data_IF_862040095216
#
_entry.id   IF_862040095216
#
_cell.length_a   1.000
_cell.length_b   1.000
_cell.length_c   1.000
_cell.angle_alpha   90.00
_cell.angle_beta   90.00
_cell.angle_gamma   90.00
#
_symmetry.space_group_name_H-M   'P 1'
#
loop_
_entity.id
_entity.type
_entity.pdbx_description
1 polymer ?
#
# COMPACT_ATOMS: atom_id res chain seq x y z
N UNK A 1 -53.85 -9.95 4.15
CA UNK A 1 -53.22 -10.91 4.89
C UNK A 1 -52.41 -11.65 3.63
N UNK A 2 -50.95 -11.47 3.87
CA UNK A 2 -50.30 -11.56 3.01
C UNK A 2 -48.74 -11.81 3.49
N UNK A 3 -48.37 -13.15 3.61
CA UNK A 3 -47.37 -13.51 4.32
C UNK A 3 -45.58 -12.75 3.91
N UNK A 4 -45.28 -12.01 4.12
CA UNK A 4 -43.43 -11.51 4.06
C UNK A 4 -42.63 -12.44 4.59
N UNK A 5 -42.47 -13.75 3.76
CA UNK A 5 -40.83 -14.27 3.73
C UNK A 5 -39.80 -13.47 3.97
N UNK A 6 -39.03 -13.78 5.55
CA UNK A 6 -37.59 -13.43 5.62
C UNK A 6 -36.74 -14.09 4.75
N UNK A 7 -35.90 -13.71 3.40
CA UNK A 7 -35.13 -14.76 3.23
C UNK A 7 -33.53 -13.86 3.82
N UNK A 8 -32.81 -14.39 4.97
CA UNK A 8 -32.05 -14.69 5.74
C UNK A 8 -30.85 -15.32 4.96
N UNK A 9 -29.79 -14.70 4.36
CA UNK A 9 -28.63 -14.87 3.85
C UNK A 9 -28.11 -16.29 4.71
N UNK A 10 -27.92 -17.80 3.99
CA UNK A 10 -27.29 -18.81 4.70
C UNK A 10 -25.68 -18.53 4.21
N UNK A 11 -25.06 -17.34 3.50
CA UNK A 11 -23.67 -18.21 3.11
C UNK A 11 -22.61 -17.94 3.90
N UNK A 12 -22.82 -17.62 5.50
CA UNK A 12 -21.87 -17.53 6.05
C UNK A 12 -21.48 -18.84 6.90
N UNK A 13 -22.00 -20.16 6.69
CA UNK A 13 -21.83 -21.59 7.20
C UNK A 13 -20.89 -22.24 6.33
N UNK A 14 -20.79 -22.01 4.78
CA UNK A 14 -20.12 -23.37 4.33
C UNK A 14 -18.40 -22.51 4.21
N UNK A 15 -18.03 -21.34 4.27
CA UNK A 15 -16.64 -21.30 4.51
C UNK A 15 -16.08 -21.89 5.64
N UNK A 16 -17.21 -22.18 7.00
CA UNK A 16 -16.06 -22.11 8.25
C UNK A 16 -16.00 -23.79 8.07
N UNK A 17 -16.25 -24.49 6.77
CA UNK A 17 -16.41 -26.06 7.00
C UNK A 17 -14.69 -26.54 6.54
N UNK A 18 -14.36 -25.58 5.55
CA UNK A 18 -12.83 -26.31 4.72
C UNK A 18 -11.96 -25.96 5.49
N UNK A 19 -12.26 -25.34 6.87
CA UNK A 19 -10.45 -24.74 6.96
C UNK A 19 -10.24 -26.09 8.46
N UNK A 20 -10.51 -27.22 8.57
CA UNK A 20 -10.31 -28.43 9.28
C UNK A 20 -9.69 -29.73 8.56
N UNK A 21 -8.95 -29.13 7.86
CA UNK A 21 -7.95 -30.47 7.21
C UNK A 21 -6.57 -29.78 7.27
N UNK A 22 -5.53 -29.82 8.61
CA UNK A 22 -4.44 -30.09 8.45
C UNK A 22 -3.13 -29.65 7.93
N UNK A 23 -2.79 -28.44 8.29
CA UNK A 23 -1.16 -27.99 8.24
C UNK A 23 -1.04 -27.95 9.89
N UNK A 24 0.16 -28.56 10.16
CA UNK A 24 0.66 -28.53 11.77
C UNK A 24 1.30 -27.28 11.40
N UNK A 25 1.08 -26.34 12.83
CA UNK A 25 1.63 -25.30 12.77
C UNK A 25 3.57 -25.56 13.24
N UNK A 26 4.06 -25.97 12.46
CA UNK A 26 5.61 -25.63 12.15
C UNK A 26 6.04 -24.72 13.08
N UNK A 27 6.58 -25.11 14.08
CA UNK A 27 7.67 -23.76 14.75
C UNK A 27 8.64 -23.39 13.84
N UNK A 28 8.45 -22.20 13.22
CA UNK A 28 9.91 -21.96 12.81
C UNK A 28 10.57 -21.75 13.88
N UNK A 29 12.35 -22.30 13.70
CA UNK A 29 13.39 -21.98 14.78
C UNK A 29 14.05 -21.08 14.48
N UNK A 30 14.51 -20.72 15.44
CA UNK A 30 15.42 -19.09 15.36
C UNK A 30 16.34 -18.99 14.28
N UNK A 31 17.02 -19.91 13.91
CA UNK A 31 17.80 -20.16 12.83
C UNK A 31 17.19 -19.82 11.45
N UNK A 32 16.05 -19.91 11.41
CA UNK A 32 15.12 -19.60 10.28
C UNK A 32 14.98 -18.04 9.89
N UNK A 33 15.09 -17.73 10.72
CA UNK A 33 14.88 -15.58 10.98
C UNK A 33 16.23 -15.07 10.36
N UNK A 34 17.51 -15.67 10.73
CA UNK A 34 18.96 -15.23 10.17
C UNK A 34 18.29 -15.74 8.38
N UNK A 35 18.56 -17.14 8.69
CA UNK A 35 18.05 -17.76 7.13
C UNK A 35 17.51 -17.01 6.08
N UNK A 36 16.33 -16.58 6.66
CA UNK A 36 15.17 -15.91 6.01
C UNK A 36 15.55 -13.96 5.75
N UNK A 37 16.70 -13.58 6.49
CA UNK A 37 16.84 -12.57 6.43
C UNK A 37 18.23 -12.45 5.32
N UNK A 38 18.72 -13.23 5.52
CA UNK A 38 20.05 -13.54 4.48
C UNK A 38 19.49 -13.81 2.74
N UNK A 39 18.76 -14.16 2.75
CA UNK A 39 18.01 -14.63 1.70
C UNK A 39 16.93 -13.32 1.01
N UNK A 40 16.21 -12.57 2.01
CA UNK A 40 16.03 -11.60 1.77
C UNK A 40 16.50 -10.34 0.85
N UNK A 41 18.19 -10.52 1.73
CA UNK A 41 19.19 -9.59 1.32
C UNK A 41 19.73 -9.73 -0.09
N UNK A 42 20.12 -11.07 -0.57
CA UNK A 42 20.57 -11.32 -1.60
C UNK A 42 19.34 -11.86 -2.87
N UNK A 43 17.55 -11.51 -2.49
CA UNK A 43 16.82 -11.20 -3.32
C UNK A 43 17.34 -9.45 -3.80
N UNK A 44 16.94 -9.04 -3.04
CA UNK A 44 17.01 -7.57 -2.94
C UNK A 44 18.55 -7.12 -4.30
N UNK A 45 19.45 -7.42 -3.64
CA UNK A 45 21.18 -7.24 -4.18
C UNK A 45 20.84 -7.65 -5.72
N UNK A 46 20.42 -9.11 -5.67
CA UNK A 46 19.96 -9.50 -6.91
C UNK A 46 19.12 -8.93 -8.10
N UNK A 47 18.45 -8.02 -7.44
CA UNK A 47 17.22 -7.19 -8.36
C UNK A 47 18.18 -5.95 -8.68
N UNK A 48 19.00 -5.79 -7.88
CA UNK A 48 19.23 -4.43 -8.27
C UNK A 48 20.16 -4.17 -9.91
N UNK A 49 19.71 -3.17 -10.31
CA UNK A 49 19.93 -3.04 -11.55
C UNK A 49 20.62 -1.24 -12.10
N UNK A 50 20.89 -0.97 -13.31
CA UNK A 50 21.54 0.25 -13.73
C UNK A 50 20.65 1.17 -13.36
N UNK A 51 19.32 1.19 -13.39
CA UNK A 51 18.30 2.14 -13.21
C UNK A 51 17.69 2.15 -11.57
N UNK A 52 18.23 1.06 -10.85
CA UNK A 52 17.46 1.11 -9.40
C UNK A 52 17.35 0.06 -9.21
N UNK A 53 15.88 -0.29 -8.65
CA UNK A 53 15.71 -1.26 -7.92
C UNK A 53 14.46 -2.24 -8.95
N UNK A 54 14.64 -3.21 -9.51
CA UNK A 54 13.88 -3.99 -10.57
C UNK A 54 12.26 -4.41 -9.26
N UNK A 55 11.42 -4.21 -9.27
CA UNK A 55 10.58 -5.15 -9.29
C UNK A 55 10.53 -7.04 -8.90
N UNK A 56 11.45 -7.47 -10.28
CA UNK A 56 11.89 -9.06 -9.62
C UNK A 56 12.60 -8.82 -11.36
N UNK A 57 13.84 -9.74 -11.04
CA UNK A 57 14.48 -9.78 -11.75
C UNK A 57 14.19 -10.82 -13.62
N UNK A 58 13.33 -11.61 -12.86
CA UNK A 58 12.65 -13.12 -13.79
C UNK A 58 11.09 -12.36 -14.44
N UNK A 59 10.90 -11.50 -14.02
CA UNK A 59 9.63 -10.78 -14.66
C UNK A 59 9.18 -9.46 -14.95
N UNK A 60 9.48 -8.25 -13.59
CA UNK A 60 9.18 -7.08 -13.31
C UNK A 60 10.61 -6.42 -13.92
N UNK A 61 11.29 -6.13 -14.55
CA UNK A 61 12.54 -6.08 -15.41
C UNK A 61 12.72 -4.26 -15.22
N UNK A 62 11.81 -3.95 -14.85
CA UNK A 62 11.63 -2.08 -14.68
C UNK A 62 11.70 -1.99 -12.95
N UNK A 63 12.48 -0.44 -13.12
CA UNK A 63 12.01 0.27 -11.83
C UNK A 63 10.55 0.67 -11.53
N UNK A 64 10.12 -0.04 -10.83
CA UNK A 64 8.63 0.51 -10.40
C UNK A 64 8.09 1.39 -9.59
N UNK A 65 7.86 2.31 -9.71
CA UNK A 65 7.56 3.90 -8.79
C UNK A 65 7.11 3.25 -7.40
N UNK A 66 6.21 2.68 -7.12
CA UNK A 66 5.06 2.28 -5.53
C UNK A 66 6.13 1.08 -5.22
N UNK A 67 6.83 -0.19 -6.68
CA UNK A 67 7.68 -1.03 -5.64
C UNK A 67 8.75 -0.53 -5.10
N UNK A 68 9.41 -0.01 -5.40
CA UNK A 68 10.73 0.74 -5.56
C UNK A 68 10.94 1.18 -3.96
N UNK A 69 9.82 1.88 -4.14
CA UNK A 69 9.79 3.14 -3.08
C UNK A 69 9.09 2.07 -1.35
N UNK A 70 8.05 1.48 -1.76
CA UNK A 70 8.03 0.89 -0.28
C UNK A 70 9.53 -0.33 -0.33
N UNK A 71 10.15 -0.57 -1.01
CA UNK A 71 11.44 -1.38 -1.30
C UNK A 71 12.20 -0.93 -0.54
N UNK A 72 12.35 0.22 -0.32
CA UNK A 72 13.42 1.63 0.28
C UNK A 72 13.34 1.11 1.58
N UNK A 73 12.30 0.92 2.54
CA UNK A 73 12.42 0.56 3.34
C UNK A 73 13.15 -0.37 4.24
N UNK A 74 13.22 -1.83 3.09
CA UNK A 74 13.99 -2.77 4.08
C UNK A 74 15.79 -2.53 3.37
N UNK A 75 15.73 -1.83 2.29
CA UNK A 75 16.84 -1.72 1.34
C UNK A 75 17.72 -0.78 2.02
N UNK A 76 17.32 0.40 3.06
CA UNK A 76 18.02 1.15 3.53
C UNK A 76 18.61 0.31 5.20
N UNK A 77 18.24 -0.82 5.34
CA UNK A 77 18.49 -1.77 6.66
C UNK A 77 19.51 -2.93 6.42
N UNK A 78 19.99 -3.03 4.61
CA UNK A 78 20.30 -4.02 4.40
C UNK A 78 22.08 -3.70 4.62
N UNK A 79 23.04 -4.52 5.07
CA UNK A 79 24.41 -4.17 5.09
C UNK A 79 25.19 -3.36 4.07
N UNK A 80 26.32 -2.68 4.70
CA UNK A 80 27.41 -2.04 4.05
C UNK A 80 26.71 -0.68 2.67
N UNK A 81 25.82 -0.27 3.52
CA UNK A 81 25.33 1.07 2.96
C UNK A 81 24.61 1.00 1.01
N UNK A 82 25.21 -0.62 0.41
CA UNK A 82 24.75 -0.90 -0.56
C UNK A 82 23.29 -0.67 -1.45
N UNK A 83 22.24 -0.98 -0.11
CA UNK A 83 20.82 -0.93 -0.34
C UNK A 83 20.14 0.55 -0.10
N UNK A 84 21.09 1.53 0.18
CA UNK A 84 20.80 2.91 0.67
C UNK A 84 21.12 3.52 -1.13
N UNK A 85 22.39 3.20 -1.44
CA UNK A 85 22.59 3.69 -2.78
C UNK A 85 21.76 3.15 -4.02
N UNK A 86 21.34 1.76 -3.58
CA UNK A 86 20.18 1.55 -4.99
C UNK A 86 18.80 2.09 -4.51
N UNK A 87 18.10 2.03 -3.68
CA UNK A 87 17.32 3.23 -3.53
C UNK A 87 17.06 5.02 -3.97
N UNK A 88 18.23 5.38 -3.80
CA UNK A 88 18.68 6.59 -4.00
C UNK A 88 18.74 6.67 -6.29
N UNK A 89 19.43 5.29 -6.66
CA UNK A 89 19.18 5.52 -7.51
C UNK A 89 17.99 5.15 -8.39
N UNK A 90 16.91 4.19 -7.51
CA UNK A 90 15.42 4.63 -8.26
C UNK A 90 15.11 5.71 -7.86
N UNK A 91 15.23 6.53 -6.92
CA UNK A 91 14.54 8.23 -6.89
C UNK A 91 15.23 8.81 -8.00
N UNK A 92 16.37 8.92 -8.36
CA UNK A 92 17.00 9.86 -9.32
C UNK A 92 16.53 9.26 -11.11
N UNK A 93 16.09 7.97 -10.93
CA UNK A 93 15.76 7.64 -12.08
C UNK A 93 14.38 7.82 -12.56
N UNK A 94 13.40 7.82 -11.23
CA UNK A 94 11.71 8.47 -11.18
C UNK A 94 11.59 9.76 -11.48
N UNK A 95 12.91 10.68 -10.75
CA UNK A 95 12.50 12.07 -11.00
C UNK A 95 13.55 12.06 -12.31
N UNK A 96 14.20 11.82 -13.06
CA UNK A 96 14.65 11.94 -14.26
C UNK A 96 13.50 11.81 -15.30
N UNK A 97 12.38 10.50 -15.16
CA UNK A 97 11.62 10.77 -16.10
C UNK A 97 9.92 11.15 -15.60
N UNK A 98 10.02 11.69 -15.19
CA UNK A 98 9.18 12.69 -14.15
C UNK A 98 8.53 13.74 -15.76
N UNK A 99 6.72 13.78 -16.03
CA UNK A 99 6.58 14.27 -16.99
C UNK A 99 6.43 15.69 -16.82
N UNK A 100 6.65 17.02 -17.97
CA UNK A 100 6.51 18.20 -17.78
C UNK A 100 5.59 18.73 -16.85
N UNK A 101 4.05 17.93 -16.72
CA UNK A 101 3.59 17.45 -15.88
C UNK A 101 3.33 17.35 -14.71
N UNK A 102 4.20 16.81 -14.00
CA UNK A 102 4.66 16.55 -12.73
C UNK A 102 4.06 14.84 -12.30
N UNK A 103 3.93 14.42 -13.05
CA UNK A 103 3.10 13.12 -13.58
C UNK A 103 4.58 12.15 -12.94
N UNK A 104 4.46 11.27 -11.69
CA UNK A 104 5.61 10.19 -12.05
C UNK A 104 5.54 8.73 -12.58
N UNK A 105 6.62 8.54 -13.19
CA UNK A 105 6.08 7.25 -14.32
C UNK A 105 5.67 6.62 -13.32
N UNK A 106 4.85 5.28 -13.73
CA UNK A 106 4.36 4.11 -13.03
C UNK A 106 5.50 3.14 -13.05
N UNK A 107 6.00 2.91 -14.18
CA UNK A 107 7.47 2.15 -14.06
C UNK A 107 8.43 2.62 -15.13
N UNK A 108 10.01 2.90 -15.34
CA UNK A 108 10.89 2.90 -16.10
C UNK A 108 12.06 1.84 -16.15
N UNK A 109 12.15 1.16 -17.30
CA UNK A 109 13.27 0.01 -17.96
C UNK A 109 13.28 0.31 -19.18
N UNK A 110 14.49 -0.72 -19.65
CA UNK A 110 15.09 -0.73 -20.92
C UNK A 110 13.92 -1.75 -21.55
N UNK A 111 13.88 -1.17 -23.36
CA UNK A 111 12.61 -1.57 -23.74
C UNK A 111 12.74 -2.91 -24.89
N UNK A 112 13.75 -3.91 -24.17
CA UNK A 112 14.42 -5.18 -24.54
C UNK A 112 13.58 -6.25 -24.26
N UNK A 113 11.87 -6.05 -23.25
CA UNK A 113 10.75 -6.83 -22.78
C UNK A 113 10.04 -6.86 -23.80
N UNK A 114 9.52 -7.82 -24.70
CA UNK A 114 8.75 -7.82 -25.97
C UNK A 114 6.98 -7.35 -25.09
N UNK A 115 6.77 -6.53 -24.95
CA UNK A 115 5.51 -5.87 -24.92
C UNK A 115 5.31 -6.03 -26.02
N UNK A 116 3.79 -6.43 -26.81
CA UNK A 116 3.15 -5.84 -28.09
C UNK A 116 2.74 -4.62 -28.05
N UNK A 117 2.09 -4.02 -26.74
CA UNK A 117 1.69 -2.49 -26.33
C UNK A 117 2.54 -1.78 -26.83
N UNK A 118 3.87 -2.23 -25.88
CA UNK A 118 5.22 -0.67 -26.04
C UNK A 118 5.31 -0.40 -27.53
N UNK A 119 5.47 -1.73 -28.43
CA UNK A 119 5.56 -1.90 -29.93
C UNK A 119 5.04 -1.06 -30.82
N UNK A 120 3.76 -0.61 -30.06
CA UNK A 120 2.08 -0.15 -30.72
C UNK A 120 2.29 1.51 -30.48
N UNK A 121 3.14 1.61 -29.87
CA UNK A 121 3.18 3.50 -29.55
C UNK A 121 4.33 3.64 -30.07
N UNK A 122 5.07 3.57 -31.05
CA UNK A 122 6.40 4.34 -31.54
C UNK A 122 7.59 4.56 -30.93
N UNK A 123 7.68 3.89 -29.43
CA UNK A 123 9.26 4.31 -29.03
C UNK A 123 10.71 3.99 -29.95
N UNK A 124 11.30 4.96 -29.91
CA UNK A 124 12.45 5.05 -30.76
C UNK A 124 13.38 4.18 -29.49
N UNK A 125 14.13 3.39 -30.04
CA UNK A 125 15.27 1.85 -29.64
C UNK A 125 16.44 2.01 -29.53
N UNK A 126 16.74 3.69 -30.04
CA UNK A 126 18.40 3.67 -30.39
C UNK A 126 19.08 5.04 -30.04
N UNK A 127 19.39 5.25 -28.33
CA UNK A 127 20.63 6.13 -28.26
C UNK A 127 22.11 5.96 -29.02
N UNK A 128 22.81 7.00 -28.68
CA UNK A 128 23.49 7.17 -29.58
C UNK A 128 24.82 6.62 -29.03
N UNK A 129 24.88 5.44 -28.80
CA UNK A 129 25.86 4.37 -28.37
C UNK A 129 25.38 3.21 -28.41
N UNK A 130 24.84 2.96 -29.52
CA UNK A 130 23.59 1.52 -29.61
C UNK A 130 22.81 1.05 -28.23
N UNK A 131 22.85 1.31 -27.06
CA UNK A 131 22.05 1.14 -25.90
C UNK A 131 21.21 1.49 -26.09
N UNK A 132 19.98 0.60 -25.71
CA UNK A 132 18.62 1.17 -25.80
C UNK A 132 18.17 2.28 -24.90
N UNK A 133 17.69 2.99 -25.06
CA UNK A 133 16.91 4.25 -24.40
C UNK A 133 16.29 3.82 -22.79
N UNK A 134 15.92 3.90 -22.00
CA UNK A 134 14.86 3.77 -20.89
C UNK A 134 13.73 3.95 -21.41
N UNK A 135 12.19 3.58 -21.31
CA UNK A 135 11.22 3.58 -21.53
C UNK A 135 10.45 3.74 -20.33
N UNK A 136 9.27 4.53 -20.16
CA UNK A 136 7.76 4.66 -19.64
C UNK A 136 6.65 3.77 -20.00
N UNK A 137 6.19 3.31 -18.97
CA UNK A 137 4.79 2.81 -19.02
C UNK A 137 3.86 3.71 -19.43
N UNK A 138 3.39 3.91 -20.63
CA UNK A 138 2.57 4.19 -20.70
C UNK A 138 1.20 3.84 -20.77
N UNK A 139 0.67 2.39 -20.55
CA UNK A 139 -0.62 2.14 -20.41
C UNK A 139 -1.24 2.30 -18.67
N UNK A 140 -0.06 2.58 -18.19
CA UNK A 140 -0.60 3.39 -16.56
C UNK A 140 -0.28 4.19 -16.33
N UNK A 141 -0.07 5.26 -17.17
CA UNK A 141 0.18 6.70 -17.18
C UNK A 141 -0.89 7.17 -16.35
N UNK A 142 -0.78 8.11 -14.90
CA UNK A 142 -1.89 8.23 -14.27
C UNK A 142 -2.00 7.92 -13.11
N UNK A 143 -1.45 6.32 -12.83
CA UNK A 143 -1.40 5.60 -11.64
C UNK A 143 -0.82 6.42 -10.51
N UNK A 144 -1.59 6.98 -9.88
CA UNK A 144 -2.17 7.78 -8.25
C UNK A 144 -0.54 7.75 -7.35
N UNK A 145 -0.74 6.42 -7.18
CA UNK A 145 0.36 6.26 -6.08
C UNK A 145 1.71 6.25 -6.47
N UNK A 146 2.15 6.38 -7.80
CA UNK A 146 3.47 6.71 -8.53
C UNK A 146 4.04 7.43 -7.62
N UNK A 147 3.31 8.75 -7.48
CA UNK A 147 3.48 10.59 -7.41
C UNK A 147 3.90 10.30 -5.94
N UNK A 148 2.71 9.67 -4.85
CA UNK A 148 2.56 9.95 -3.14
C UNK A 148 3.68 8.99 -3.02
N UNK A 149 3.84 7.88 -3.29
CA UNK A 149 5.23 7.05 -3.04
C UNK A 149 6.83 7.74 -3.51
N UNK A 150 6.89 8.55 -4.85
CA UNK A 150 7.74 9.27 -4.73
C UNK A 150 8.19 9.67 -3.96
N UNK A 151 7.39 11.37 -3.54
CA UNK A 151 7.08 11.75 -2.34
C UNK A 151 7.37 11.07 -0.87
N UNK A 152 7.08 10.33 -0.53
CA UNK A 152 7.20 9.88 0.68
C UNK A 152 8.35 8.82 0.47
N UNK A 153 8.88 8.32 -0.37
CA UNK A 153 10.06 7.56 -0.41
C UNK A 153 11.56 8.37 -0.10
N UNK A 154 11.38 10.17 -0.89
CA UNK A 154 12.64 11.39 -0.64
C UNK A 154 12.76 11.61 0.58
N UNK A 155 11.01 11.30 1.23
CA UNK A 155 11.40 11.92 2.17
C UNK A 155 12.21 10.89 3.38
N UNK A 156 11.71 9.30 3.30
CA UNK A 156 12.59 8.46 4.41
C UNK A 156 13.88 8.12 4.13
N UNK A 157 14.68 8.53 2.44
CA UNK A 157 15.55 8.73 2.10
C UNK A 157 16.81 9.40 3.01
N UNK A 158 16.18 10.96 3.07
CA UNK A 158 16.54 11.97 4.06
C UNK A 158 16.55 11.35 5.31
N UNK A 159 15.26 11.02 5.93
CA UNK A 159 15.09 11.15 7.60
C UNK A 159 16.51 9.78 7.46
N UNK A 160 16.95 9.10 6.88
CA UNK A 160 17.92 7.43 7.13
C UNK A 160 18.88 8.26 7.13
N UNK A 161 19.19 9.15 5.81
CA UNK A 161 20.47 9.16 5.51
C UNK A 161 21.17 10.56 5.56
N UNK A 162 20.29 11.47 6.37
CA UNK A 162 20.37 13.09 5.87
C UNK A 162 20.80 13.62 4.34
N UNK A 163 20.57 13.21 3.79
CA UNK A 163 21.12 13.63 2.59
C UNK A 163 20.54 15.14 1.91
N UNK A 164 20.76 15.64 2.44
CA UNK A 164 19.94 17.74 1.99
C UNK A 164 20.27 17.45 0.57
N UNK A 165 21.25 17.15 0.36
CA UNK A 165 22.01 17.14 -1.69
C UNK A 165 20.98 17.00 -2.48
N UNK A 166 20.69 15.44 -2.40
CA UNK A 166 19.84 15.00 -3.22
C UNK A 166 18.05 15.47 -2.78
N UNK A 167 17.85 16.31 -1.67
CA UNK A 167 16.61 16.84 -1.29
C UNK A 167 16.55 18.14 -1.80
N UNK A 168 17.17 18.65 -1.57
CA UNK A 168 17.08 20.32 -1.96
C UNK A 168 17.38 20.60 -3.73
N UNK A 169 17.84 19.12 -4.90
CA UNK A 169 18.09 19.18 -6.10
C UNK A 169 16.40 18.34 -6.41
N UNK A 170 16.18 17.55 -5.89
CA UNK A 170 15.03 16.71 -6.12
C UNK A 170 13.53 17.83 -5.90
N UNK A 171 13.72 18.39 -5.11
CA UNK A 171 12.53 19.64 -4.47
C UNK A 171 11.63 20.29 -5.75
N UNK A 172 11.73 20.33 -6.66
CA UNK A 172 11.46 20.85 -8.03
C UNK A 172 10.36 20.05 -8.39
N UNK A 173 11.48 18.83 -8.08
CA UNK A 173 10.30 17.59 -8.82
C UNK A 173 9.50 17.22 -8.03
N UNK A 174 9.67 17.06 -6.78
CA UNK A 174 8.50 16.95 -5.68
C UNK A 174 7.57 17.53 -5.29
N UNK A 175 7.78 18.91 -5.89
CA UNK A 175 6.66 20.16 -5.74
C UNK A 175 5.75 20.09 -7.51
N UNK A 176 6.02 19.50 -8.14
CA UNK A 176 5.59 19.01 -9.46
C UNK A 176 5.14 18.17 -9.30
N UNK A 177 5.30 17.06 -8.66
CA UNK A 177 4.41 15.49 -8.01
C UNK A 177 3.65 16.31 -7.39
N UNK A 178 3.04 17.28 -6.34
CA UNK A 178 2.44 17.29 -5.38
C UNK A 178 1.22 18.14 -6.18
N UNK A 179 1.73 19.09 -7.47
CA UNK A 179 0.74 19.67 -7.90
C UNK A 179 -0.21 18.79 -8.83
N UNK A 180 0.48 18.07 -9.27
CA UNK A 180 -0.06 17.01 -10.33
C UNK A 180 -1.27 16.64 -9.58
N UNK A 181 -0.83 15.77 -8.41
CA UNK A 181 -1.67 15.15 -7.09
C UNK A 181 -2.84 15.82 -7.28
N UNK A 182 -2.87 17.12 -6.83
CA UNK A 182 -3.72 18.35 -6.29
C UNK A 182 -4.53 18.40 -7.73
N UNK A 183 -4.35 18.12 -8.77
CA UNK A 183 -4.91 18.09 -10.13
C UNK A 183 -5.79 16.55 -10.13
N UNK A 184 -5.46 15.37 -9.48
CA UNK A 184 -6.33 14.44 -8.85
C UNK A 184 -7.51 14.56 -8.41
N UNK A 185 -7.81 15.89 -7.33
CA UNK A 185 -9.07 16.51 -7.04
C UNK A 185 -9.66 17.14 -7.85
N UNK A 186 -10.15 16.63 -8.55
CA UNK A 186 -11.08 17.38 -9.95
C UNK A 186 -12.02 18.06 -9.24
N UNK A 187 -12.79 17.53 -8.15
CA UNK A 187 -14.16 18.27 -7.68
C UNK A 187 -13.69 19.29 -6.44
N UNK A 188 -12.07 19.27 -6.30
CA UNK A 188 -11.43 20.23 -5.39
C UNK A 188 -12.16 20.03 -3.68
N UNK A 189 -12.49 18.85 -3.57
CA UNK A 189 -12.99 18.09 -1.95
C UNK A 189 -11.50 18.37 -0.83
N UNK A 190 -10.97 17.93 -1.14
CA UNK A 190 -9.64 17.84 -1.07
C UNK A 190 -9.20 16.75 -0.62
N UNK A 191 -9.34 15.46 -1.43
CA UNK A 191 -9.29 14.15 -1.36
C UNK A 191 -9.47 13.99 -3.03
N UNK A 192 -8.42 12.81 -2.77
CA UNK A 192 -8.18 12.59 -4.60
C UNK A 192 -8.97 11.58 -4.81
N UNK A 193 -9.16 12.01 -5.84
CA UNK A 193 -10.19 11.30 -7.07
C UNK A 193 -9.36 10.16 -7.82
N UNK A 194 -9.43 9.10 -7.41
CA UNK A 194 -8.87 8.01 -8.19
C UNK A 194 -9.64 7.34 -9.40
N UNK A 195 -9.25 7.04 -10.19
CA UNK A 195 -9.79 6.50 -11.58
C UNK A 195 -9.74 4.98 -11.31
N UNK A 196 -11.04 3.82 -11.91
CA UNK A 196 -10.65 2.39 -11.67
C UNK A 196 -9.48 1.85 -12.01
N UNK A 197 -8.72 1.08 -11.36
CA UNK A 197 -7.91 0.12 -11.74
C UNK A 197 -6.56 1.47 -11.93
N UNK A 198 -6.54 2.42 -11.32
CA UNK A 198 -5.54 3.41 -11.41
C UNK A 198 -4.44 3.71 -9.76
N UNK A 199 -4.65 2.31 -9.03
CA UNK A 199 -3.45 2.36 -7.42
C UNK A 199 -2.81 0.99 -7.53
N UNK A 200 -2.22 0.72 -6.36
CA UNK A 200 -1.85 -0.34 -6.19
C UNK A 200 -2.12 -1.77 -6.51
N UNK A 201 -3.53 -2.06 -6.86
CA UNK A 201 -4.70 -2.93 -7.13
C UNK A 201 -5.12 -2.27 -8.64
N UNK A 202 -4.29 -2.60 -9.19
CA UNK A 202 -4.02 -2.12 -10.28
C UNK A 202 -5.26 -3.16 -11.79
N UNK A 203 -5.84 -3.92 -11.05
CA UNK A 203 -7.01 -4.71 -12.21
C UNK A 203 -7.67 -4.85 -10.72
N UNK A 204 -8.16 -3.63 -10.39
CA UNK A 204 -9.76 -3.52 -9.13
C UNK A 204 -10.78 -2.80 -9.16
N UNK A 205 -11.40 -2.80 -8.72
CA UNK A 205 -12.81 -1.88 -8.57
C UNK A 205 -12.63 -0.53 -7.82
N UNK A 206 -11.91 -0.64 -7.56
CA UNK A 206 -10.92 0.52 -6.33
C UNK A 206 -11.43 1.72 -7.21
N UNK A 207 -12.13 3.38 -6.27
CA UNK A 207 -12.43 4.16 -7.35
C UNK A 207 -12.57 5.46 -6.98
N UNK A 208 -12.56 6.66 -7.07
CA UNK A 208 -13.18 7.69 -6.26
C UNK A 208 -12.36 8.28 -5.40
N UNK A 209 -12.79 8.41 -4.25
CA UNK A 209 -12.19 8.75 -2.87
C UNK A 209 -11.64 7.58 -2.32
N UNK A 210 -10.34 6.60 -3.26
CA UNK A 210 -9.99 5.45 -2.33
C UNK A 210 -8.84 5.80 -1.04
N UNK A 211 -8.92 4.99 -0.09
CA UNK A 211 -8.76 5.34 1.46
C UNK A 211 -6.96 4.74 1.20
N UNK A 212 -6.62 3.63 0.65
CA UNK A 212 -5.41 3.34 -0.02
C UNK A 212 -4.92 4.82 -0.43
N UNK A 213 -5.08 5.44 -1.29
CA UNK A 213 -4.46 6.52 -1.63
C UNK A 213 -4.95 8.07 -1.16
N UNK A 214 -5.63 7.98 -0.48
CA UNK A 214 -6.19 9.10 -0.01
C UNK A 214 -5.40 9.05 1.66
N UNK A 215 -5.27 7.82 1.92
CA UNK A 215 -4.02 7.61 3.24
C UNK A 215 -2.03 8.58 3.04
N UNK A 216 -2.29 7.63 1.71
CA UNK A 216 -0.55 8.33 1.21
C UNK A 216 -0.66 9.63 0.66
N UNK A 217 -1.57 10.19 0.30
CA UNK A 217 -1.97 11.79 0.51
C UNK A 217 -1.62 12.29 1.35
N UNK A 218 -2.47 11.76 2.53
CA UNK A 218 -2.33 12.44 3.67
C UNK A 218 -0.40 12.34 4.65
N UNK A 219 0.06 11.09 4.03
CA UNK A 219 1.53 10.76 4.61
C UNK A 219 2.18 11.58 3.29
N UNK A 220 2.14 12.09 1.93
CA UNK A 220 2.65 13.03 1.39
C UNK A 220 2.86 14.40 1.56
N UNK A 221 1.66 15.07 1.99
CA UNK A 221 1.26 16.41 2.65
C UNK A 221 2.22 16.63 4.03
N UNK A 222 2.44 15.54 4.90
CA UNK A 222 3.50 15.32 5.85
C UNK A 222 4.55 15.38 5.53
N UNK A 223 5.20 14.35 4.68
CA UNK A 223 6.15 14.28 4.14
C UNK A 223 6.97 15.76 3.49
N UNK A 224 6.05 16.72 2.73
CA UNK A 224 6.29 17.80 1.83
C UNK A 224 6.61 18.85 3.43
N UNK A 225 6.00 18.78 4.37
CA UNK A 225 5.90 20.05 4.94
C UNK A 225 7.29 19.43 5.86
N UNK A 226 7.30 18.31 6.33
CA UNK A 226 8.93 17.90 7.10
C UNK A 226 10.36 18.06 5.68
N UNK A 227 9.93 17.96 4.48
CA UNK A 227 11.33 18.57 3.90
C UNK A 227 11.30 19.37 3.76
N UNK A 228 10.20 20.83 3.77
CA UNK A 228 9.81 22.09 3.48
C UNK A 228 10.76 22.58 4.71
N UNK A 229 10.32 22.36 6.07
CA UNK A 229 11.07 22.42 7.18
C UNK A 229 12.61 22.11 7.01
N UNK A 230 13.11 20.90 6.59
CA UNK A 230 14.19 20.69 6.51
C UNK A 230 15.15 21.78 5.59
N UNK A 231 14.63 22.31 4.34
CA UNK A 231 14.78 23.13 2.88
C UNK A 231 15.13 24.39 3.67
N UNK A 232 14.33 24.80 4.97
CA UNK A 232 14.28 26.56 5.16
C UNK A 232 13.02 27.16 4.27
N UNK A 233 12.08 26.13 3.67
CA UNK A 233 11.28 26.76 3.25
C UNK A 233 10.04 26.87 3.90
N UNK A 234 8.51 27.66 3.23
CA UNK A 234 7.63 27.76 3.67
C UNK A 234 6.82 26.85 4.41
N UNK A 235 6.35 26.25 5.49
CA UNK A 235 5.90 25.62 5.57
C UNK A 235 3.85 24.94 6.29
N UNK A 236 3.38 26.12 6.07
CA UNK A 236 2.21 26.33 6.60
C UNK A 236 0.90 25.93 5.65
N UNK A 237 1.26 26.18 4.34
CA UNK A 237 0.28 25.75 3.47
C UNK A 237 0.47 23.66 3.44
N UNK A 238 1.58 23.40 3.76
CA UNK A 238 1.59 22.04 3.68
C UNK A 238 0.65 21.32 5.03
N UNK A 239 1.08 21.79 6.37
CA UNK A 239 0.48 21.89 7.22
C UNK A 239 -0.98 21.48 7.40
N UNK A 240 -1.60 22.75 6.55
CA UNK A 240 -3.11 23.16 6.56
C UNK A 240 -3.55 22.01 6.08
N UNK A 241 -3.05 21.60 4.78
CA UNK A 241 -3.73 20.64 4.24
C UNK A 241 -3.25 18.51 4.84
N UNK A 242 -1.99 18.70 5.77
CA UNK A 242 -2.52 17.57 6.39
C UNK A 242 -3.57 17.91 7.48
N UNK A 243 -3.95 18.38 7.98
CA UNK A 243 -4.76 19.12 8.91
C UNK A 243 -6.31 18.67 8.59
N UNK A 244 -6.70 19.11 7.21
CA UNK A 244 -7.81 19.16 5.70
C UNK A 244 -7.91 17.42 5.61
N UNK A 245 -6.71 16.83 5.46
CA UNK A 245 -6.54 15.75 4.71
C UNK A 245 -7.53 14.51 5.80
N UNK A 246 -6.61 14.72 6.68
CA UNK A 246 -6.97 13.63 8.09
C UNK A 246 -8.36 13.93 8.44
N UNK A 247 -8.94 15.09 8.48
CA UNK A 247 -10.26 15.50 8.86
C UNK A 247 -11.14 14.68 7.80
N UNK A 248 -11.14 14.70 6.70
CA UNK A 248 -11.69 14.43 5.57
C UNK A 248 -11.62 12.80 5.61
N UNK A 249 -10.65 12.59 5.60
CA UNK A 249 -10.14 10.70 5.38
C UNK A 249 -11.57 9.60 6.35
N UNK A 250 -11.06 10.74 7.53
CA UNK A 250 -11.92 10.37 9.33
C UNK A 250 -13.54 9.93 8.90
N UNK A 251 -13.78 11.61 8.14
CA UNK A 251 -15.11 11.58 8.23
C UNK A 251 -15.74 10.99 7.05
N UNK A 252 -15.35 10.55 5.93
CA UNK A 252 -15.86 10.23 4.96
C UNK A 252 -15.62 8.32 4.40
N UNK A 253 -14.50 8.31 5.10
CA UNK A 253 -14.09 6.18 4.90
C UNK A 253 -14.28 5.88 6.62
N UNK A 254 -14.58 6.53 7.48
CA UNK A 254 -14.74 5.37 8.68
C UNK A 254 -15.97 5.65 9.18
N UNK A 255 -16.41 4.84 9.45
CA UNK A 255 -18.30 4.46 9.21
C UNK A 255 -18.58 4.35 10.98
N UNK A 256 -18.37 5.05 11.84
CA UNK A 256 -18.59 5.47 13.67
C UNK A 256 -19.97 5.92 13.29
N UNK A 257 -20.30 6.21 14.97
CA UNK A 257 -21.92 6.30 15.26
C UNK A 257 -22.02 7.95 14.73
N UNK A 258 -23.64 7.74 13.91
CA UNK A 258 -24.01 9.00 13.86
C UNK A 258 -23.97 9.79 14.67
N UNK A 259 -23.88 9.97 15.73
CA UNK A 259 -24.11 11.01 16.36
C UNK A 259 -22.50 11.74 16.68
N UNK A 260 -21.25 11.67 16.18
CA UNK A 260 -20.25 12.25 16.27
C UNK A 260 -19.94 12.49 14.89
N UNK A 261 -21.35 12.60 13.60
CA UNK A 261 -20.97 13.08 12.47
C UNK A 261 -21.22 14.57 12.21
N UNK A 262 -20.51 15.60 11.88
CA UNK A 262 -20.59 16.68 11.72
C UNK A 262 -21.30 17.08 10.39
N UNK A 263 -22.77 16.60 10.38
CA UNK A 263 -23.45 16.53 8.92
C UNK A 263 -23.33 18.57 8.54
N UNK A 264 -23.12 19.25 9.29
CA UNK A 264 -23.35 20.48 8.65
C UNK A 264 -21.75 21.17 7.92
N UNK A 265 -20.77 20.49 8.69
CA UNK A 265 -19.56 20.49 8.08
C UNK A 265 -19.29 19.50 6.76
N UNK A 266 -19.47 18.40 7.09
CA UNK A 266 -19.54 18.02 5.97
C UNK A 266 -20.63 18.00 3.92
N UNK A 267 -21.40 17.99 4.71
CA UNK A 267 -21.99 19.59 3.53
C UNK A 267 -21.85 20.68 2.96
N UNK A 268 -20.93 21.72 4.05
CA UNK A 268 -20.57 22.92 3.29
C UNK A 268 -19.35 21.92 2.27
N UNK A 269 -18.21 21.06 2.72
CA UNK A 269 -17.28 20.75 2.32
C UNK A 269 -17.77 20.10 0.66
N UNK A 270 -19.01 19.19 1.08
CA UNK A 270 -19.16 18.07 -0.25
C UNK A 270 -20.85 17.75 -0.07
N UNK A 271 -21.78 18.37 -1.00
CA UNK A 271 -22.79 17.68 -0.64
C UNK A 271 -23.48 16.53 -1.25
N UNK A 272 -22.75 15.90 -2.03
CA UNK A 272 -22.64 14.54 -2.59
C UNK A 272 -22.05 13.67 -1.45
N UNK A 273 -21.06 13.77 -0.44
CA UNK A 273 -21.26 12.75 0.20
C UNK A 273 -22.17 12.87 1.44
N UNK A 274 -22.77 13.76 1.52
CA UNK A 274 -24.28 13.29 2.72
C UNK A 274 -25.13 12.37 2.13
N UNK A 275 -25.49 12.38 0.52
CA UNK A 275 -25.92 11.21 -0.16
C UNK A 275 -25.45 10.02 0.35
N UNK A 276 -24.45 10.06 0.22
CA UNK A 276 -23.75 8.38 0.13
C UNK A 276 -23.44 8.04 1.46
N UNK A 277 -23.34 8.80 2.46
CA UNK A 277 -22.89 8.55 3.66
C UNK A 277 -24.35 8.30 4.41
N UNK A 278 -25.37 8.85 4.25
CA UNK A 278 -26.40 8.55 5.14
C UNK A 278 -26.88 7.30 4.47
N UNK A 279 -26.75 7.03 3.29
CA UNK A 279 -27.19 5.82 2.73
C UNK A 279 -26.44 4.56 3.23
N UNK A 280 -25.10 5.02 3.83
CA UNK A 280 -24.14 3.92 4.76
C UNK A 280 -24.58 3.87 5.92
N UNK A 281 -25.26 4.70 6.46
CA UNK A 281 -25.78 4.84 7.56
C UNK A 281 -27.04 4.29 7.94
N UNK A 282 -27.88 4.04 6.74
CA UNK A 282 -28.90 3.08 6.71
C UNK A 282 -28.74 1.71 6.30
N UNK A 283 -27.71 1.39 5.18
CA UNK A 283 -27.37 0.09 4.93
C UNK A 283 -26.70 -0.72 5.62
N UNK A 284 -25.33 -0.01 6.49
CA UNK A 284 -24.80 -0.70 7.30
C UNK A 284 -24.71 -0.41 8.68
N UNK A 285 -24.26 -1.28 9.82
CA UNK A 285 -23.79 -0.61 11.25
C UNK A 285 -22.33 -0.70 10.99
N UNK A 286 -21.92 -0.04 12.34
CA UNK A 286 -20.73 0.96 12.88
C UNK A 286 -19.55 -0.72 11.99
N UNK A 287 -18.83 -0.27 11.01
CA UNK A 287 -17.40 -1.49 10.89
C UNK A 287 -16.41 -0.57 11.68
N UNK A 288 -15.54 -1.74 12.25
CA UNK A 288 -14.56 -1.80 12.75
C UNK A 288 -13.10 -1.45 11.54
N UNK A 289 -12.91 -0.86 10.73
CA UNK A 289 -12.61 -0.54 9.42
C UNK A 289 -12.61 1.04 8.59
N UNK A 290 -11.65 1.05 7.94
CA UNK A 290 -12.16 1.99 7.09
C UNK A 290 -13.01 1.64 5.70
N UNK A 291 -13.73 2.22 5.09
CA UNK A 291 -14.10 1.68 3.80
C UNK A 291 -13.28 1.57 3.09
N UNK A 292 -12.94 0.66 1.99
CA UNK A 292 -11.54 0.89 0.69
C UNK A 292 -12.71 1.83 -0.37
N UNK A 293 -13.82 2.32 -0.82
CA UNK A 293 -13.49 3.55 -1.04
C UNK A 293 -15.31 3.84 -1.00
N UNK A 294 -15.31 5.34 -1.08
CA UNK A 294 -16.59 5.97 -1.50
C UNK A 294 -16.49 6.58 -2.73
N UNK A 295 -17.25 6.47 -3.26
CA UNK A 295 -17.62 7.00 -4.46
C UNK A 295 -19.02 7.62 -5.01
N UNK A 296 -19.44 8.30 -5.86
CA UNK A 296 -20.70 9.16 -5.89
C UNK A 296 -21.76 8.33 -6.05
N UNK A 297 -22.67 7.78 -4.98
CA UNK A 297 -23.49 7.54 -4.07
C UNK A 297 -23.01 5.98 -4.20
N UNK A 298 -21.88 5.69 -4.24
CA UNK A 298 -21.90 4.23 -4.34
C UNK A 298 -20.28 4.09 -2.84
N UNK A 299 -20.38 3.28 -2.89
CA UNK A 299 -19.33 2.62 -1.59
C UNK A 299 -18.98 1.34 -1.57
N UNK A 300 -17.68 0.68 -1.38
CA UNK A 300 -17.49 -0.46 -1.02
C UNK A 300 -17.72 -0.85 0.32
N UNK A 301 -18.23 -2.40 1.02
CA UNK A 301 -18.12 -2.48 2.42
C UNK A 301 -17.08 -3.87 2.09
N UNK A 302 -15.98 -3.63 2.27
CA UNK A 302 -15.25 -4.62 2.26
C UNK A 302 -13.87 -3.73 3.51
N UNK A 303 -12.94 -5.10 3.77
CA UNK A 303 -12.10 -4.46 4.34
C UNK A 303 -10.67 -4.96 3.33
N UNK A 304 -10.24 -3.28 2.75
CA UNK A 304 -8.70 -3.08 1.80
C UNK A 304 -7.92 -3.35 3.43
N UNK A 305 -6.86 -4.35 3.13
CA UNK A 305 -6.15 -4.59 4.40
C UNK A 305 -5.08 -3.49 4.23
N UNK A 306 -4.27 -3.59 2.90
CA UNK A 306 -3.53 -2.44 2.58
C UNK A 306 -3.71 -1.02 3.17
N UNK A 307 -4.63 -0.58 2.83
CA UNK A 307 -5.40 0.73 2.95
C UNK A 307 -5.23 1.23 4.45
N UNK A 308 -5.62 -0.27 5.07
CA UNK A 308 -6.37 -0.17 6.60
C UNK A 308 -5.18 0.00 7.72
N UNK A 309 -3.58 -0.72 7.37
CA UNK A 309 -2.45 -0.89 7.96
C UNK A 309 -1.82 0.20 7.42
N UNK A 310 -1.87 0.48 6.20
CA UNK A 310 -1.09 2.41 6.38
C UNK A 310 -2.06 3.19 7.24
N UNK A 311 -3.06 3.38 7.39
CA UNK A 311 -3.63 4.44 7.71
C UNK A 311 -3.79 4.01 9.40
N UNK A 312 -3.70 2.86 9.87
CA UNK A 312 -2.39 2.95 11.45
C UNK A 312 -0.99 3.10 11.29
N UNK A 313 0.29 2.42 10.23
CA UNK A 313 1.26 3.43 10.13
C UNK A 313 1.31 4.77 10.35
N UNK A 314 0.54 5.53 9.10
CA UNK A 314 0.65 7.07 9.21
C UNK A 314 -0.26 7.75 10.04
N UNK A 315 -0.77 7.21 11.01
CA UNK A 315 -1.47 8.05 12.02
C UNK A 315 -2.69 8.49 11.59
N UNK A 316 -3.65 8.57 10.55
CA UNK A 316 -4.61 8.57 10.31
C UNK A 316 -5.88 7.56 11.12
N UNK A 317 -5.49 6.05 11.26
CA UNK A 317 -6.46 5.72 12.54
C UNK A 317 -5.63 5.94 14.08
N UNK A 318 -6.57 6.45 14.74
CA UNK A 318 -6.10 6.85 16.46
C UNK A 318 -6.06 5.42 16.92
N UNK A 319 -5.45 5.18 18.28
CA UNK A 319 -5.61 3.76 18.87
C UNK A 319 -6.57 3.21 18.85
N UNK A 320 -7.67 3.80 19.28
CA UNK A 320 -8.96 3.16 19.49
C UNK A 320 -9.36 2.29 18.19
N UNK A 321 -9.60 3.00 16.73
CA UNK A 321 -9.56 2.31 15.63
C UNK A 321 -8.66 1.55 15.16
N UNK A 322 -7.26 1.68 15.33
CA UNK A 322 -6.10 0.39 14.80
C UNK A 322 -5.96 -0.59 15.90
N UNK A 323 -6.84 -0.66 17.43
CA UNK A 323 -7.41 -1.58 17.83
C UNK A 323 -8.47 -2.42 17.05
N UNK A 324 -9.39 -1.96 16.44
CA UNK A 324 -10.76 -2.30 16.13
C UNK A 324 -9.84 -3.11 14.60
N UNK A 325 -9.20 -2.34 14.17
CA UNK A 325 -8.81 -2.99 12.68
C UNK A 325 -7.68 -4.33 12.92
N UNK A 326 -6.96 -4.37 13.72
CA UNK A 326 -6.10 -5.33 14.14
C UNK A 326 -7.04 -6.74 14.44
N UNK A 327 -7.83 -6.45 15.62
CA UNK A 327 -8.76 -7.08 16.18
C UNK A 327 -10.04 -8.13 14.90
N UNK A 328 -10.15 -7.07 14.00
CA UNK A 328 -10.73 -7.72 12.79
C UNK A 328 -10.22 -8.38 12.19
N UNK A 329 -8.62 -8.15 11.79
CA UNK A 329 -8.08 -8.87 10.64
C UNK A 329 -7.47 -10.11 11.47
N UNK A 330 -7.43 -10.30 12.84
CA UNK A 330 -6.78 -11.74 13.50
C UNK A 330 -8.60 -12.38 13.48
N UNK A 331 -9.57 -11.94 14.12
CA UNK A 331 -10.84 -12.46 14.77
C UNK A 331 -11.29 -13.64 13.45
N UNK A 332 -11.30 -12.61 12.21
CA UNK A 332 -11.83 -12.87 10.90
C UNK A 332 -10.57 -14.03 10.01
N UNK A 333 -9.29 -14.03 10.36
CA UNK A 333 -8.69 -15.21 10.10
C UNK A 333 -8.46 -14.18 8.86
N UNK A 334 -8.22 -13.48 8.86
CA UNK A 334 -7.23 -12.75 7.28
C UNK A 334 -5.72 -12.79 7.50
N UNK A 335 -5.20 -13.67 8.77
CA UNK A 335 -3.76 -13.07 8.98
C UNK A 335 -3.54 -15.43 8.62
N UNK A 336 -4.53 -15.78 8.40
CA UNK A 336 -4.34 -17.57 8.24
C UNK A 336 -4.67 -17.67 6.81
N UNK A 337 -4.25 -18.78 6.11
CA UNK A 337 -2.66 -19.53 6.93
C UNK A 337 -1.72 -18.67 6.66
N UNK A 338 -1.42 -17.40 5.74
CA UNK A 338 -0.26 -16.70 5.77
C UNK A 338 -0.97 -15.33 5.93
N UNK A 339 0.19 -14.45 6.49
CA UNK A 339 -0.65 -12.70 6.38
C UNK A 339 0.08 -12.37 5.56
N UNK A 340 -0.82 -11.11 4.82
CA UNK A 340 -2.09 -11.31 5.47
C UNK A 340 -2.94 -11.45 3.91
N UNK A 341 -4.33 -11.49 4.13
CA UNK A 341 -5.35 -11.33 2.80
C UNK A 341 -5.50 -9.92 2.55
N UNK A 342 -5.19 -9.62 1.22
CA UNK A 342 -6.06 -8.35 0.61
C UNK A 342 -6.86 -7.58 0.91
N UNK A 343 -8.71 -8.92 0.76
CA UNK A 343 -9.33 -8.17 1.10
C UNK A 343 -10.36 -8.98 1.53
N UNK A 344 -11.44 -8.68 2.24
CA UNK A 344 -12.13 -9.19 2.87
C UNK A 344 -13.88 -9.02 3.05
N UNK A 345 -15.25 -9.39 2.80
CA UNK A 345 -14.98 -10.54 2.52
C UNK A 345 -14.20 -10.30 0.78
N UNK A 346 -14.30 -11.57 0.09
CA UNK A 346 -14.12 -11.43 -1.54
C UNK A 346 -15.14 -11.32 -2.01
N UNK A 347 -14.91 -10.70 -3.58
CA UNK A 347 -15.75 -10.34 -4.43
C UNK A 347 -16.38 -11.53 -5.72
N UNK A 348 -17.85 -12.03 -5.34
CA UNK A 348 -17.77 -13.03 -6.30
C UNK A 348 -18.67 -12.66 -7.82
N UNK A 349 -18.36 -13.44 -8.36
CA UNK A 349 -19.27 -13.46 -9.64
C UNK A 349 -21.13 -12.94 -9.57
N UNK A 350 -21.61 -11.85 -10.33
CA UNK A 350 -22.30 -11.40 -9.83
C UNK A 350 -22.85 -10.89 -8.45
N UNK A 351 -21.66 -9.97 -7.78
CA UNK A 351 -21.98 -9.31 -6.93
C UNK A 351 -21.58 -7.48 -7.44
N UNK A 352 -22.59 -6.33 -7.07
CA UNK A 352 -22.12 -5.71 -7.71
C UNK A 352 -20.76 -4.68 -8.01
N UNK A 353 -19.51 -5.87 -7.17
CA UNK A 353 -18.11 -4.68 -7.57
C UNK A 353 -17.27 -5.77 -7.79
N UNK A 354 -17.98 -7.22 -8.63
CA UNK A 354 -17.36 -7.96 -9.51
C UNK A 354 -17.36 -7.25 -11.12
N UNK A 355 -16.12 -7.66 -11.63
CA UNK A 355 -15.61 -6.60 -13.24
C UNK A 355 -15.90 -8.45 -13.73
N UNK A 356 -15.65 -8.20 -15.43
CA UNK A 356 -15.94 -9.19 -15.87
C UNK A 356 -13.87 -9.16 -16.71
N UNK A 357 -13.13 -7.95 -16.06
CA UNK A 357 -11.95 -8.61 -16.40
C UNK A 357 -11.13 -9.12 -15.13
N UNK A 358 -11.57 -9.22 -14.19
CA UNK A 358 -11.28 -10.22 -13.47
C UNK A 358 -10.91 -11.25 -13.53
N UNK A 359 -11.56 -11.58 -14.25
CA UNK A 359 -11.51 -12.96 -15.28
C UNK A 359 -10.06 -13.12 -15.96
N UNK A 360 -9.29 -12.22 -16.59
CA UNK A 360 -8.32 -12.02 -17.21
C UNK A 360 -7.29 -12.90 -16.75
N UNK A 361 -6.54 -13.75 -17.23
CA UNK A 361 -5.24 -14.10 -16.75
C UNK A 361 -5.84 -15.08 -15.51
N UNK A 362 -7.30 -15.21 -14.75
CA UNK A 362 -8.12 -15.79 -13.45
C UNK A 362 -7.32 -14.70 -12.53
N UNK A 363 -6.71 -13.91 -12.96
CA UNK A 363 -6.05 -13.05 -11.86
C UNK A 363 -6.72 -12.46 -10.38
N UNK A 364 -8.08 -11.61 -10.38
CA UNK A 364 -8.72 -11.57 -9.55
C UNK A 364 -10.07 -12.41 -9.31
N UNK A 365 -10.32 -13.80 -9.65
CA UNK A 365 -10.96 -14.79 -8.68
C UNK A 365 -11.07 -14.85 -7.72
N UNK A 366 -12.01 -15.07 -6.90
CA UNK A 366 -12.56 -14.76 -5.06
C UNK A 366 -10.82 -16.07 -4.78
N UNK A 367 -10.55 -15.17 -3.76
CA UNK A 367 -9.03 -15.76 -3.08
C UNK A 367 -8.06 -15.65 -4.16
N UNK A 368 -8.20 -14.75 -5.12
CA UNK A 368 -7.17 -14.73 -5.77
C UNK A 368 -6.10 -13.28 -6.23
N UNK A 369 -5.12 -13.45 -6.13
CA UNK A 369 -4.28 -12.01 -6.25
C UNK A 369 -5.02 -10.22 -5.37
N UNK A 370 -5.55 -9.34 -6.20
CA UNK A 370 -6.16 -8.37 -4.94
C UNK A 370 -7.88 -8.73 -4.74
N UNK A 371 -8.12 -9.81 -4.60
CA UNK A 371 -9.67 -10.36 -4.52
C UNK A 371 -8.93 -11.11 -3.23
N UNK A 372 -8.65 -11.13 -2.65
CA UNK A 372 -8.24 -11.85 -0.82
C UNK A 372 -6.91 -12.63 -1.43
N UNK A 373 -6.29 -12.84 -2.50
CA UNK A 373 -4.82 -13.31 -2.02
C UNK A 373 -3.73 -12.93 -1.13
N UNK A 374 -3.11 -13.17 -0.39
CA UNK A 374 -2.69 -12.54 0.62
C UNK A 374 -0.78 -12.78 -0.14
N UNK A 375 -0.41 -11.60 0.46
CA UNK A 375 0.69 -10.75 0.11
C UNK A 375 1.90 -10.45 0.92
N UNK A 376 2.82 -11.07 0.72
CA UNK A 376 4.31 -10.84 1.73
C UNK A 376 5.00 -9.55 1.95
N UNK A 377 4.50 -8.28 1.10
CA UNK A 377 4.58 -7.10 1.48
C UNK A 377 3.82 -6.66 2.52
N UNK A 378 2.61 -7.08 2.12
CA UNK A 378 1.15 -6.30 3.10
C UNK A 378 1.47 -7.28 4.57
N UNK A 379 1.90 -8.27 4.57
CA UNK A 379 1.99 -8.95 5.65
C UNK A 379 3.47 -8.35 6.95
N UNK A 380 4.54 -7.63 5.69
CA UNK A 380 5.44 -7.03 6.54
C UNK A 380 4.85 -6.15 6.79
N UNK A 381 3.91 -5.17 6.60
CA UNK A 381 3.24 -4.01 7.14
C UNK A 381 2.36 -4.01 8.17
N UNK A 382 1.33 -5.55 8.21
CA UNK A 382 0.70 -5.88 9.29
C UNK A 382 1.75 -6.21 10.36
N UNK A 383 3.06 -6.90 10.91
CA UNK A 383 3.97 -7.02 11.24
C UNK A 383 4.47 -5.64 12.26
N UNK A 384 4.44 -4.62 11.10
CA UNK A 384 4.81 -3.48 11.59
C UNK A 384 3.99 -2.57 12.29
N UNK A 385 2.47 -2.59 11.56
CA UNK A 385 1.39 -1.95 12.46
C UNK A 385 0.91 -2.87 14.22
N UNK A 386 1.41 -4.06 13.89
CA UNK A 386 1.10 -4.55 15.14
C UNK A 386 2.07 -4.01 16.43
N UNK A 387 3.61 -3.92 15.98
CA UNK A 387 4.80 -3.20 16.36
C UNK A 387 4.05 -2.17 16.83
N UNK A 388 3.41 -1.08 16.31
CA UNK A 388 3.17 0.34 16.21
C UNK A 388 1.84 0.11 17.28
N UNK A 389 1.27 -0.71 17.31
CA UNK A 389 0.01 -0.85 18.51
C UNK A 389 0.44 -1.60 19.93
N UNK A 390 1.58 -1.46 19.69
CA UNK A 390 2.38 -2.47 21.22
C UNK A 390 2.28 -3.82 21.29
N UNK A 391 1.58 -4.56 20.13
CA UNK A 391 0.72 -5.72 19.90
C UNK A 391 2.73 -6.77 19.82
N UNK A 392 3.34 -6.80 20.37
CA UNK A 392 4.77 -7.19 20.05
C UNK A 392 4.70 -9.27 19.72
N UNK A 393 3.79 -9.88 20.90
CA UNK A 393 3.58 -10.97 20.96
C UNK A 393 2.98 -11.59 19.54
N UNK A 394 2.43 -10.47 19.19
CA UNK A 394 1.40 -11.49 18.11
C UNK A 394 2.26 -11.12 16.66
N UNK A 395 2.89 -9.74 16.58
CA UNK A 395 3.88 -9.38 15.59
C UNK A 395 5.35 -10.40 15.58
N UNK A 396 5.20 -11.33 16.68
CA UNK A 396 6.70 -12.19 16.85
C UNK A 396 6.27 -13.33 15.79
N UNK A 397 4.74 -13.54 16.40
CA UNK A 397 3.95 -14.80 15.57
C UNK A 397 3.84 -14.46 14.27
N UNK A 398 3.60 -13.45 14.08
CA UNK A 398 3.20 -13.14 12.49
C UNK A 398 4.41 -12.93 11.74
N UNK A 399 5.61 -12.44 12.27
CA UNK A 399 6.70 -12.19 11.67
C UNK A 399 6.91 -13.94 11.63
N UNK A 400 7.37 -14.64 12.37
CA UNK A 400 7.65 -16.31 12.24
C UNK A 400 6.63 -17.44 10.51
N UNK A 401 5.31 -16.57 10.72
CA UNK A 401 4.23 -16.99 9.80
C UNK A 401 4.51 -16.55 8.28
N UNK A 402 5.43 -15.43 8.15
CA UNK A 402 5.51 -14.50 7.13
C UNK A 402 6.60 -15.12 6.90
N UNK A 403 7.79 -15.87 7.62
CA UNK A 403 9.34 -16.07 7.45
C UNK A 403 8.76 -17.58 6.64
N UNK A 404 7.72 -18.91 7.61
CA UNK A 404 7.63 -19.69 6.69
C UNK A 404 6.97 -19.65 5.50
N UNK A 405 5.96 -18.46 5.19
CA UNK A 405 5.51 -18.03 3.85
C UNK A 405 6.35 -17.98 3.21
N UNK A 406 7.58 -16.80 2.90
CA UNK A 406 8.49 -16.97 1.99
C UNK A 406 9.40 -18.09 1.90
N UNK A 407 9.48 -18.97 2.87
CA UNK A 407 10.26 -20.07 2.64
C UNK A 407 9.59 -20.69 1.48
N UNK A 408 8.62 -20.63 1.08
CA UNK A 408 8.00 -21.31 -0.25
C UNK A 408 8.10 -20.79 -0.96
N UNK A 409 8.76 -21.44 -2.26
CA UNK A 409 8.49 -20.92 -3.53
C UNK A 409 8.10 -21.84 -4.78
N UNK A 410 7.52 -21.74 -5.71
CA UNK A 410 7.28 -21.74 -6.89
C UNK A 410 8.54 -22.99 -7.38
N UNK A 411 9.74 -22.32 -7.80
CA UNK A 411 10.72 -22.63 -7.91
C UNK A 411 11.51 -23.37 -7.15
N UNK A 412 11.84 -22.85 -6.04
CA UNK A 412 12.34 -23.51 -4.70
C UNK A 412 12.44 -22.86 -3.20
N UNK A 413 13.30 -23.36 -2.50
CA UNK A 413 12.48 -22.44 -1.15
C UNK A 413 13.27 -20.93 -1.20
N UNK A 414 12.62 -20.28 -0.63
CA UNK A 414 13.42 -18.92 0.18
C UNK A 414 12.66 -17.76 -1.52
N UNK A 415 11.56 -18.49 -2.09
CA UNK A 415 10.95 -17.92 -3.21
C UNK A 415 10.27 -16.50 -3.19
N UNK A 416 10.14 -15.65 -1.61
CA UNK A 416 9.72 -14.52 -1.69
C UNK A 416 8.89 -14.27 -2.96
N UNK A 417 7.60 -14.68 -3.15
CA UNK A 417 6.83 -14.86 -4.14
C UNK A 417 5.60 -13.66 -3.71
N UNK A 418 5.32 -12.94 -5.35
CA UNK A 418 4.39 -12.10 -5.15
C UNK A 418 3.20 -12.28 -4.55
N UNK A 419 2.56 -13.37 -4.84
CA UNK A 419 1.12 -13.55 -3.77
C UNK A 419 1.11 -15.19 -3.23
N UNK A 420 0.43 -15.33 -2.83
CA UNK A 420 -0.50 -16.54 -2.44
C UNK A 420 -1.81 -16.89 -2.62
N UNK A 421 -2.13 -17.71 -2.59
CA UNK A 421 -3.88 -18.26 -2.76
C UNK A 421 -3.79 -18.02 -1.57
N UNK A 422 -5.33 -17.46 -1.25
CA UNK A 422 -5.58 -16.53 0.09
C UNK A 422 -6.03 -17.94 0.95
N UNK A 423 -6.63 -18.89 0.18
CA UNK A 423 -7.51 -20.31 1.62
C UNK A 423 -6.21 -21.56 1.66
N UNK A 424 -5.60 -21.70 0.13
CA UNK A 424 -4.54 -23.15 0.35
C UNK A 424 -3.59 -22.51 0.19
N UNK A 425 -2.95 -21.42 0.33
CA UNK A 425 -1.52 -20.97 0.97
C UNK A 425 -0.63 -20.94 -0.02
N UNK A 426 -0.77 -21.64 -1.29
CA UNK A 426 -0.22 -22.01 -2.77
C UNK A 426 0.43 -21.17 -3.15
N UNK A 427 2.18 -20.89 -3.20
CA UNK A 427 2.32 -19.28 -4.01
C UNK A 427 2.22 -19.27 -5.37
N UNK A 428 1.80 -17.94 -5.57
CA UNK A 428 1.52 -17.62 -7.05
C UNK A 428 2.49 -16.29 -7.33
N UNK A 429 1.87 -15.93 -8.54
CA UNK A 429 3.01 -14.60 -9.33
C UNK A 429 4.30 -15.61 -9.47
N UNK A 430 5.21 -14.14 -9.13
CA UNK A 430 6.62 -14.70 -9.74
C UNK A 430 7.28 -14.41 -8.71
N UNK A 431 8.44 -15.82 -8.63
CA UNK A 431 9.16 -15.43 -7.03
C UNK A 431 10.64 -14.36 -7.51
N UNK A 432 11.11 -14.38 -6.33
CA UNK A 432 11.87 -13.49 -6.06
C UNK A 432 11.52 -11.72 -5.72
N UNK A 433 10.24 -11.95 -5.26
CA UNK A 433 9.83 -10.15 -5.64
C UNK A 433 10.52 -9.45 -4.56
N UNK A 434 11.12 -7.97 -4.94
CA UNK A 434 11.78 -7.35 -4.18
C UNK A 434 11.03 -6.46 -3.28
N UNK A 435 9.65 -6.39 -2.96
CA UNK A 435 8.48 -5.87 -2.24
C UNK A 435 8.30 -7.02 -0.97
N UNK A 436 8.46 -7.95 -1.68
CA UNK A 436 8.36 -9.09 -0.19
C UNK A 436 9.23 -9.27 0.70
N UNK A 437 10.24 -9.19 -0.19
CA UNK A 437 11.89 -9.60 0.91
C UNK A 437 12.18 -8.10 1.51
N UNK A 438 11.60 -7.08 0.58
CA UNK A 438 12.11 -5.48 1.80
C UNK A 438 11.27 -5.71 2.89
N UNK A 439 10.05 -5.63 2.59
CA UNK A 439 9.39 -5.58 3.73
C UNK A 439 9.84 -7.14 4.69
N UNK A 440 9.89 -8.17 4.27
CA UNK A 440 10.50 -8.85 5.53
C UNK A 440 11.22 -8.34 6.59
N UNK A 441 12.62 -7.40 5.89
CA UNK A 441 13.88 -7.12 6.42
C UNK A 441 13.24 -6.08 7.20
N UNK A 442 12.14 -5.10 6.80
CA UNK A 442 11.78 -3.82 7.55
C UNK A 442 11.05 -4.80 8.62
N UNK A 443 10.01 -5.32 8.48
CA UNK A 443 9.10 -6.03 9.95
C UNK A 443 9.86 -6.98 11.01
N UNK A 444 11.26 -7.72 10.71
CA UNK A 444 12.12 -7.64 11.50
C UNK A 444 13.03 -7.26 12.33
N UNK A 445 13.08 -5.79 11.57
CA UNK A 445 13.44 -4.64 12.38
C UNK A 445 12.80 -4.18 13.06
N UNK A 446 11.35 -3.63 12.32
CA UNK A 446 10.26 -3.35 13.87
C UNK A 446 10.36 -3.98 15.09
N UNK A 447 10.26 -5.07 15.13
CA UNK A 447 9.94 -5.88 16.37
C UNK A 447 11.51 -5.64 17.15
N UNK A 448 12.74 -5.38 16.74
CA UNK A 448 14.17 -5.53 17.03
C UNK A 448 14.35 -4.42 17.71
N UNK A 449 13.46 -3.01 17.16
CA UNK A 449 13.00 -1.63 17.35
C UNK A 449 12.11 -1.29 18.47
N UNK A 450 11.58 -2.14 18.55
CA UNK A 450 10.26 -2.00 19.02
C UNK A 450 9.55 -1.03 18.57
N UNK A 451 9.69 -0.33 17.50
CA UNK A 451 8.67 0.29 16.49
C UNK A 451 9.20 0.77 15.40
N UNK A 452 8.13 0.92 13.76
CA UNK A 452 8.09 1.27 13.10
C UNK A 452 9.59 2.71 12.81
N UNK A 453 9.87 2.43 12.40
CA UNK A 453 11.03 3.79 11.70
C UNK A 453 10.72 4.46 10.88
N UNK A 454 10.77 5.73 10.51
CA UNK A 454 10.12 6.30 9.19
C UNK A 454 8.49 6.81 9.33
N UNK A 455 7.68 5.77 10.15
CA UNK A 455 6.16 6.08 10.28
C UNK A 455 6.01 6.84 10.78
N UNK A 456 6.95 6.95 12.14
CA UNK A 456 6.60 7.52 13.00
C UNK A 456 6.72 9.42 12.88
N UNK A 457 6.30 9.67 11.57
CA UNK A 457 6.12 10.84 11.35
C UNK A 457 5.35 11.98 12.34
N UNK A 458 6.59 12.65 12.81
CA UNK A 458 6.61 14.01 14.32
C UNK A 458 5.00 14.02 14.51
N UNK A 459 4.53 13.93 15.09
CA UNK A 459 2.96 14.07 15.44
C UNK A 459 2.55 15.48 15.98
N UNK A 460 3.30 16.74 15.69
CA UNK A 460 2.98 17.70 16.69
C UNK A 460 1.90 18.46 15.41
N UNK A 461 1.23 17.97 14.28
CA UNK A 461 0.99 19.29 13.27
C UNK A 461 -0.81 18.86 13.22
N UNK A 462 -1.40 17.43 14.13
CA UNK A 462 -2.53 16.84 13.95
C UNK A 462 -3.73 17.98 14.86
N UNK A 463 -4.89 17.66 14.87
CA UNK A 463 -5.91 18.26 15.99
C UNK A 463 -5.91 17.45 17.34
N UNK A 464 -4.80 16.68 17.52
CA UNK A 464 -4.57 15.71 18.98
C UNK A 464 -3.24 16.44 19.42
N UNK A 465 -3.80 16.92 20.47
CA UNK A 465 -2.10 17.50 21.56
C UNK A 465 -2.28 16.22 22.47
N UNK A 466 -2.59 14.74 21.34
CA UNK A 466 -2.57 13.62 21.93
C UNK A 466 -1.84 12.89 21.37
N UNK A 467 -0.80 12.93 20.84
CA UNK A 467 -0.09 11.58 20.12
C UNK A 467 -1.12 10.26 20.92
N UNK A 468 -1.55 9.52 19.74
CA UNK A 468 -1.91 8.24 20.40
C UNK A 468 -1.20 7.13 20.95
N UNK A 469 -0.19 7.15 20.48
CA UNK A 469 1.17 6.47 21.40
C UNK A 469 1.78 7.15 22.08
N UNK A 470 2.30 6.07 23.03
CA UNK A 470 3.18 6.78 24.30
C UNK A 470 4.56 7.18 23.63
N UNK A 471 5.46 8.99 23.60
CA UNK A 471 6.00 9.08 23.95
C UNK A 471 7.28 8.39 24.51
N UNK A 472 8.41 7.42 24.14
CA UNK A 472 8.96 6.83 24.83
C UNK A 472 10.17 8.00 26.12
#
# INVERSE_FOLDING_TARGET
MSVVRSCRSTTTQCDAALVRQGHGEQQVSGPDLMQARIAAEHVLLANAGELGLLGSRSAYQQVWARDSMICGLGLVLCADGEGAAIHRRSLETLGRYQTALGNVAHNVGFADIPDPALIAHGGKLSGPDDRPEPVTDTIHAGCVDSALWYIIGHYYNYAVSDDRELLARSWESLSKALLWLRYQDSNECGLLEVHEAMDWADLFVNRYNVLYDNVLFYAAWKCMALMAEALGQPVDFYRRNVVDVYRKVNAVLWIGPEEQRDWEWIGSERREWIYTLRRIETELVERPFYLPYVAFREYADRMDTLGNLLAILFGVADRAKAEKILDYISGTGLDRPWPVRALYPVIHPGERDWREYYRVRNLNLPHHYHNGGAWPFIGGFYVAALVQAGRIDEAERQLLALTAMNQVGRTGPWGFNEWFHGISGQPMGYDHQSWSAALYIYAADCIQRGAPHVFNLANDWGPAQNSPWPSR
#
